data_IF_029389708743
#
_entry.id   IF_029389708743
#
_cell.length_a   1.000
_cell.length_b   1.000
_cell.length_c   1.000
_cell.angle_alpha   90.00
_cell.angle_beta   90.00
_cell.angle_gamma   90.00
#
_symmetry.space_group_name_H-M   'P 1'
#
loop_
_entity.id
_entity.type
_entity.pdbx_description
1 polymer ?
#
# COMPACT_ATOMS: atom_id res chain seq x y z
N UNK A 1 10.13 -22.11 27.88
CA UNK A 1 10.33 -20.80 28.93
C UNK A 1 10.66 -19.79 28.26
N UNK A 2 9.75 -18.32 27.50
CA UNK A 2 10.04 -17.72 27.68
C UNK A 2 8.61 -16.84 27.56
N UNK A 3 7.64 -17.00 28.56
CA UNK A 3 6.33 -15.79 28.63
C UNK A 3 6.73 -14.24 28.12
N UNK A 4 6.25 -14.12 26.89
CA UNK A 4 6.44 -12.78 27.00
C UNK A 4 4.90 -12.24 27.39
N UNK A 5 4.69 -11.89 28.94
CA UNK A 5 4.00 -11.24 29.71
C UNK A 5 3.28 -10.37 28.85
N UNK A 6 1.97 -9.91 27.94
CA UNK A 6 1.57 -9.26 27.38
C UNK A 6 0.69 -8.38 29.09
N UNK A 7 1.56 -7.71 29.44
CA UNK A 7 1.82 -6.60 30.93
C UNK A 7 0.40 -5.79 29.67
N UNK A 8 -0.83 -5.45 30.21
CA UNK A 8 -1.43 -4.18 29.55
C UNK A 8 -0.55 -3.15 30.03
N UNK A 9 -0.05 -2.84 29.18
CA UNK A 9 0.43 -1.11 29.12
C UNK A 9 -0.88 -0.34 29.35
N UNK A 10 -1.29 0.50 30.43
CA UNK A 10 -2.30 1.48 30.51
C UNK A 10 -1.99 1.98 29.33
N UNK A 11 -3.39 2.55 29.26
CA UNK A 11 -3.42 3.80 27.87
C UNK A 11 -3.81 5.08 28.55
N UNK A 12 -2.66 5.13 29.53
CA UNK A 12 -2.69 6.38 30.39
C UNK A 12 -2.40 7.66 29.94
N UNK A 13 -1.97 7.59 28.29
CA UNK A 13 -2.04 8.74 27.18
C UNK A 13 -2.92 8.76 26.67
N UNK A 14 -4.03 8.04 26.75
CA UNK A 14 -5.70 8.22 26.01
C UNK A 14 -6.83 8.45 26.57
N UNK A 15 -7.11 10.14 25.99
CA UNK A 15 -8.03 10.45 27.23
C UNK A 15 -9.27 10.69 26.50
N UNK A 16 -10.51 10.49 27.17
CA UNK A 16 -12.07 10.75 26.50
C UNK A 16 -12.51 12.08 26.60
N UNK A 17 -12.64 12.80 25.79
CA UNK A 17 -13.66 14.00 25.91
C UNK A 17 -15.14 14.22 24.79
N UNK A 18 -15.96 13.90 25.19
CA UNK A 18 -16.77 14.57 24.27
C UNK A 18 -17.44 13.18 23.62
N UNK A 19 -17.50 12.31 23.86
CA UNK A 19 -17.49 10.58 23.36
C UNK A 19 -16.59 10.52 21.94
N UNK A 20 -15.35 11.32 22.08
CA UNK A 20 -13.86 11.11 21.28
C UNK A 20 -13.24 10.47 22.00
N UNK A 21 -12.21 9.86 21.72
CA UNK A 21 -10.45 10.08 21.94
C UNK A 21 -9.32 10.37 21.80
N UNK A 22 -8.53 11.08 22.33
CA UNK A 22 -7.41 12.15 22.25
C UNK A 22 -6.38 11.16 22.38
N UNK A 23 -5.10 11.43 22.51
CA UNK A 23 -3.72 11.67 22.72
C UNK A 23 -3.54 12.76 23.10
N UNK A 24 -2.95 13.05 24.78
CA UNK A 24 -2.19 13.55 25.46
C UNK A 24 -1.09 13.85 25.20
N UNK A 25 -0.24 14.20 24.14
CA UNK A 25 1.02 14.50 23.92
C UNK A 25 1.83 14.73 24.88
N UNK A 26 1.69 15.51 26.11
CA UNK A 26 2.33 15.41 27.05
C UNK A 26 2.87 14.25 27.89
N UNK A 27 1.86 13.35 27.91
CA UNK A 27 1.90 11.93 28.40
C UNK A 27 2.73 11.11 27.47
N UNK A 28 2.68 11.47 26.27
CA UNK A 28 3.95 10.93 25.06
C UNK A 28 5.26 11.14 24.79
N UNK A 29 5.38 12.71 25.79
CA UNK A 29 6.82 13.41 25.31
C UNK A 29 7.96 12.20 25.78
N UNK A 30 8.99 12.30 25.71
CA UNK A 30 10.31 11.66 26.04
C UNK A 30 10.77 12.69 26.94
N UNK A 31 11.35 11.93 28.17
CA UNK A 31 12.03 13.28 29.39
C UNK A 31 13.47 13.93 28.91
N UNK A 32 13.86 13.55 27.56
CA UNK A 32 15.31 13.53 26.59
C UNK A 32 15.36 13.13 25.78
N UNK A 33 16.00 14.38 24.94
CA UNK A 33 16.38 14.02 23.35
C UNK A 33 17.58 12.51 23.30
N UNK A 34 17.65 12.18 22.10
CA UNK A 34 19.17 11.52 21.97
C UNK A 34 20.59 12.10 22.71
N UNK A 35 20.51 13.29 22.51
CA UNK A 35 21.47 14.41 22.73
C UNK A 35 21.94 14.78 24.44
N UNK A 36 20.87 13.97 24.92
CA UNK A 36 20.80 13.92 26.80
C UNK A 36 20.01 15.50 26.87
N UNK A 37 19.74 16.19 25.94
CA UNK A 37 19.01 17.63 26.57
C UNK A 37 17.42 17.31 27.46
N UNK A 38 17.48 18.01 28.22
CA UNK A 38 16.01 17.38 28.78
C UNK A 38 14.80 18.28 27.98
N UNK A 39 13.51 17.66 27.48
CA UNK A 39 12.41 17.91 27.08
C UNK A 39 11.50 18.52 27.71
N UNK A 40 11.11 20.13 27.98
CA UNK A 40 10.23 20.41 28.41
C UNK A 40 9.03 21.29 28.00
N UNK A 41 7.90 21.32 28.44
CA UNK A 41 6.74 21.52 27.98
C UNK A 41 5.94 22.79 28.63
N UNK A 42 5.04 23.72 28.46
CA UNK A 42 4.80 24.52 29.13
C UNK A 42 3.24 24.93 28.09
N UNK A 43 1.88 25.27 28.92
CA UNK A 43 0.61 24.98 28.23
C UNK A 43 0.42 26.36 28.02
N UNK A 44 0.19 26.64 26.66
CA UNK A 44 -0.22 27.81 25.92
C UNK A 44 -1.60 28.54 25.98
N UNK A 45 -2.63 27.44 25.73
CA UNK A 45 -3.91 27.49 26.37
C UNK A 45 -4.38 26.25 26.26
N UNK A 46 -5.74 25.63 26.19
CA UNK A 46 -6.54 24.74 26.91
C UNK A 46 -5.74 23.51 25.49
N UNK A 47 -6.02 23.63 24.59
CA UNK A 47 -5.45 22.97 23.19
C UNK A 47 -4.44 22.99 22.87
N UNK A 48 -3.47 23.97 23.31
CA UNK A 48 -2.17 23.80 22.72
C UNK A 48 -0.69 23.94 23.93
N UNK A 49 0.30 23.05 23.13
CA UNK A 49 1.70 22.95 24.01
C UNK A 49 3.20 23.69 23.59
N UNK A 50 3.34 24.42 24.20
CA UNK A 50 4.69 24.67 23.24
C UNK A 50 5.79 23.54 24.06
N UNK A 51 7.02 23.06 23.42
CA UNK A 51 7.17 22.01 23.54
C UNK A 51 8.96 22.63 23.58
N UNK A 52 9.66 22.44 24.47
CA UNK A 52 11.18 23.34 24.00
C UNK A 52 11.90 22.31 25.07
N UNK A 53 13.25 22.82 24.87
CA UNK A 53 14.56 22.00 25.74
C UNK A 53 15.24 22.52 26.50
N UNK A 54 15.32 22.47 27.95
CA UNK A 54 15.85 23.02 28.94
C UNK A 54 17.69 22.77 28.19
N UNK A 55 17.82 24.39 28.08
CA UNK A 55 19.33 25.03 27.56
C UNK A 55 20.58 24.58 28.18
N UNK A 56 20.43 24.36 29.68
CA UNK A 56 21.49 24.02 30.48
C UNK A 56 21.38 22.54 30.48
N UNK A 57 20.52 21.88 30.42
CA UNK A 57 20.33 19.95 30.74
C UNK A 57 21.67 19.53 29.98
N UNK A 58 22.61 20.16 28.67
CA UNK A 58 23.52 19.10 27.98
C UNK A 58 23.75 20.44 27.11
N UNK A 59 25.45 20.36 26.50
CA UNK A 59 26.04 21.36 25.51
C UNK A 59 25.50 21.02 24.47
N UNK A 60 25.73 22.27 23.40
CA UNK A 60 25.07 21.99 22.15
C UNK A 60 24.20 23.26 22.13
N UNK A 61 23.17 23.22 20.44
CA UNK A 61 22.61 24.19 19.97
C UNK A 61 21.60 23.64 20.42
N UNK A 62 20.23 24.59 20.38
CA UNK A 62 19.08 24.26 21.34
C UNK A 62 18.14 24.31 19.98
N UNK A 63 17.55 23.72 19.78
CA UNK A 63 16.26 23.26 18.73
C UNK A 63 15.63 24.43 19.32
N UNK A 64 14.87 25.15 17.94
CA UNK A 64 13.88 26.11 18.34
C UNK A 64 12.16 25.30 18.74
N UNK A 65 11.91 25.97 19.98
CA UNK A 65 9.89 26.00 20.28
C UNK A 65 9.45 25.31 19.84
N UNK A 66 8.41 24.15 19.48
CA UNK A 66 7.04 23.69 18.78
C UNK A 66 6.18 24.55 19.12
N UNK A 67 4.90 25.22 18.50
CA UNK A 67 3.65 24.87 18.92
C UNK A 67 3.12 23.89 18.67
N UNK A 68 2.27 23.27 19.14
CA UNK A 68 1.33 21.72 18.57
C UNK A 68 0.37 21.98 19.48
N UNK A 69 -0.71 21.08 19.05
CA UNK A 69 -1.54 20.37 19.68
C UNK A 69 -1.20 19.73 21.09
N UNK A 70 -1.81 19.74 22.22
CA UNK A 70 -1.71 18.63 23.06
C UNK A 70 -2.91 17.73 23.10
N UNK A 71 -4.39 17.93 22.77
CA UNK A 71 -4.74 16.95 22.52
C UNK A 71 -5.18 16.56 21.24
N UNK A 72 -4.54 15.37 20.78
CA UNK A 72 -4.33 15.02 19.21
C UNK A 72 -5.92 13.99 18.85
N UNK A 73 -6.54 14.42 18.41
CA UNK A 73 -7.73 13.62 18.00
C UNK A 73 -7.96 12.30 17.39
N UNK A 74 -7.74 10.66 18.28
CA UNK A 74 -7.40 9.37 17.37
C UNK A 74 -8.68 9.48 16.51
N UNK A 75 -8.11 9.70 15.18
CA UNK A 75 -9.27 9.87 13.79
C UNK A 75 -8.73 8.97 12.17
N UNK A 76 -9.35 9.29 11.64
CA UNK A 76 -9.01 8.11 10.24
C UNK A 76 -7.09 9.32 9.77
N UNK A 77 -8.04 10.49 9.57
CA UNK A 77 -7.28 11.69 9.45
C UNK A 77 -5.56 11.55 9.87
N UNK A 78 -5.64 11.46 11.37
CA UNK A 78 -4.54 11.35 12.41
C UNK A 78 -3.33 9.63 11.72
N UNK A 79 -4.03 8.88 11.13
CA UNK A 79 -3.81 7.59 10.68
C UNK A 79 -3.42 7.80 9.22
N UNK A 80 -3.98 7.83 7.96
CA UNK A 80 -3.19 8.86 6.73
C UNK A 80 -2.28 9.58 7.36
N UNK A 81 -1.91 10.85 7.94
CA UNK A 81 -0.82 11.37 7.89
C UNK A 81 0.35 10.82 8.37
N UNK A 82 0.21 9.86 9.37
CA UNK A 82 1.04 9.15 9.77
C UNK A 82 1.31 7.89 8.71
N UNK A 83 0.43 7.26 8.24
CA UNK A 83 0.73 6.50 6.90
C UNK A 83 1.81 7.10 5.78
N UNK A 84 1.54 8.91 5.26
CA UNK A 84 1.69 9.16 4.57
C UNK A 84 3.74 9.44 4.67
N UNK A 85 3.60 10.01 6.76
CA UNK A 85 4.71 10.10 7.31
C UNK A 85 5.71 8.78 7.34
N UNK A 86 4.37 7.54 7.35
CA UNK A 86 5.67 6.33 7.31
C UNK A 86 6.19 5.57 6.00
N UNK A 87 6.19 6.16 4.92
CA UNK A 87 7.08 6.05 3.78
C UNK A 87 7.99 6.79 3.29
N UNK A 88 7.22 7.92 2.94
CA UNK A 88 7.94 9.38 2.72
C UNK A 88 8.16 10.45 3.89
N UNK A 89 8.00 9.64 4.48
CA UNK A 89 8.55 10.90 6.03
C UNK A 89 9.59 11.15 5.63
N UNK A 90 10.13 12.19 6.14
CA UNK A 90 11.95 12.72 6.45
C UNK A 90 12.00 12.39 7.96
N UNK A 91 12.63 11.22 8.07
CA UNK A 91 12.95 11.01 9.13
C UNK A 91 14.36 11.36 9.97
N UNK A 92 14.56 10.30 10.79
CA UNK A 92 16.02 10.59 11.91
C UNK A 92 16.66 9.67 10.90
N UNK A 93 17.69 9.79 10.21
CA UNK A 93 18.60 8.80 9.71
C UNK A 93 20.04 8.92 9.66
N UNK A 94 20.64 7.92 10.20
CA UNK A 94 21.62 8.33 10.92
C UNK A 94 22.57 9.41 11.80
N UNK A 95 21.56 9.37 12.56
CA UNK A 95 22.06 10.48 13.89
C UNK A 95 22.04 12.04 13.52
N UNK A 96 22.29 11.95 12.45
CA UNK A 96 22.62 13.52 11.55
C UNK A 96 21.03 14.13 11.22
N UNK A 97 19.97 13.62 10.62
CA UNK A 97 18.86 14.33 9.57
C UNK A 97 17.99 14.51 10.85
N UNK A 98 17.54 15.72 10.81
CA UNK A 98 16.38 15.71 11.87
C UNK A 98 15.61 17.04 11.24
N UNK A 99 14.56 16.55 10.35
CA UNK A 99 13.42 16.69 9.80
C UNK A 99 11.91 16.18 10.29
N UNK A 100 11.43 16.66 10.49
CA UNK A 100 9.56 16.57 10.44
C UNK A 100 9.53 17.00 8.91
N UNK A 101 8.71 15.68 8.26
CA UNK A 101 8.29 16.41 6.72
C UNK A 101 8.05 15.63 5.90
N UNK A 102 8.14 15.72 4.37
CA UNK A 102 7.71 14.53 3.27
C UNK A 102 8.20 14.97 2.18
N UNK A 103 8.44 13.44 1.47
CA UNK A 103 9.45 14.06 0.32
C UNK A 103 8.64 13.11 -1.21
N UNK A 104 7.90 14.04 -1.81
CA UNK A 104 7.14 13.27 -2.97
C UNK A 104 7.43 13.46 -4.17
N UNK A 105 7.18 13.23 -5.48
CA UNK A 105 6.86 13.83 -6.93
C UNK A 105 5.68 14.14 -7.45
N UNK A 106 4.74 13.60 -6.40
CA UNK A 106 2.99 13.82 -6.58
C UNK A 106 2.73 15.21 -5.71
N UNK A 107 2.80 16.31 -6.12
CA UNK A 107 2.01 17.31 -5.52
C UNK A 107 0.59 17.35 -4.55
N UNK A 108 0.05 16.90 -5.14
CA UNK A 108 -1.11 16.22 -4.18
C UNK A 108 -1.49 15.97 -3.06
N UNK A 109 0.12 14.60 -3.04
CA UNK A 109 0.34 14.32 -1.82
C UNK A 109 0.73 14.92 -0.62
N UNK A 110 1.43 16.12 -1.16
CA UNK A 110 2.04 17.49 -0.47
C UNK A 110 0.94 18.17 0.32
N UNK A 111 0.18 18.59 -0.60
CA UNK A 111 -1.03 19.36 -0.54
C UNK A 111 -1.76 18.56 0.40
N UNK A 112 -2.33 17.18 0.72
CA UNK A 112 -2.86 16.43 1.84
C UNK A 112 -1.74 16.42 2.97
N UNK A 113 -0.56 16.08 3.17
CA UNK A 113 0.04 15.67 4.06
C UNK A 113 0.42 17.47 4.52
N UNK A 114 0.60 18.38 4.26
CA UNK A 114 0.44 19.91 4.66
C UNK A 114 -1.06 20.05 5.40
N UNK A 115 -2.32 19.73 4.97
CA UNK A 115 -3.38 19.66 5.27
C UNK A 115 -3.92 18.94 6.43
N UNK A 116 -3.31 17.34 6.47
CA UNK A 116 -2.98 17.02 7.69
C UNK A 116 -2.83 17.58 8.78
N UNK A 117 -1.14 17.86 8.71
CA UNK A 117 -0.35 18.06 9.56
C UNK A 117 -1.00 19.74 10.36
N UNK A 118 -1.75 20.58 9.36
CA UNK A 118 -2.86 21.75 10.38
C UNK A 118 -3.47 21.11 11.13
N UNK A 119 -4.18 20.25 10.06
CA UNK A 119 -5.41 19.87 11.17
C UNK A 119 -5.23 18.85 12.02
N UNK A 120 -4.75 18.15 12.32
CA UNK A 120 -4.23 16.97 13.35
C UNK A 120 -3.73 17.29 13.99
N UNK A 121 -1.99 18.63 13.70
CA UNK A 121 -1.46 18.57 14.98
C UNK A 121 -0.97 20.06 15.23
N UNK A 122 -1.88 21.01 14.19
CA UNK A 122 -2.11 22.60 14.25
C UNK A 122 -0.21 22.77 13.96
N UNK A 123 -0.06 22.10 12.76
CA UNK A 123 1.39 23.67 11.90
C UNK A 123 0.85 23.64 10.75
N UNK A 124 1.18 24.89 10.85
CA UNK A 124 0.66 25.64 9.66
C UNK A 124 1.51 25.71 8.42
N UNK A 125 1.04 25.54 7.09
CA UNK A 125 2.30 25.33 5.52
C UNK A 125 3.31 26.28 5.75
N UNK A 126 3.44 27.32 6.44
CA UNK A 126 4.07 28.72 6.48
C UNK A 126 5.15 28.43 7.33
N UNK A 127 5.31 27.38 8.27
CA UNK A 127 6.35 26.71 8.92
C UNK A 127 7.14 25.40 8.43
N UNK A 128 6.97 25.12 7.34
CA UNK A 128 7.76 24.41 6.51
C UNK A 128 8.59 25.12 5.64
N UNK A 129 9.63 24.69 5.09
CA UNK A 129 10.67 24.91 4.22
C UNK A 129 10.52 24.15 3.17
N UNK A 130 10.72 24.60 1.77
CA UNK A 130 10.61 23.58 0.54
C UNK A 130 11.90 23.84 -0.22
N UNK A 131 12.17 22.27 -0.42
CA UNK A 131 13.22 22.35 -1.34
C UNK A 131 12.74 21.10 -2.83
N UNK A 132 13.42 21.73 -4.07
CA UNK A 132 12.76 21.03 -5.03
C UNK A 132 14.42 20.66 -5.88
N UNK A 133 14.10 19.46 -6.22
CA UNK A 133 14.85 18.66 -7.47
C UNK A 133 14.20 18.75 -8.43
N UNK A 134 15.09 19.24 -9.37
CA UNK A 134 14.60 19.01 -10.98
C UNK A 134 15.44 17.53 -11.49
N UNK A 135 15.13 17.49 -12.98
CA UNK A 135 15.91 16.11 -13.34
C UNK A 135 16.85 17.17 -14.56
N UNK A 136 18.16 16.55 -14.87
CA UNK A 136 18.30 16.99 -15.72
C UNK A 136 18.03 18.05 -16.74
N UNK A 137 16.56 16.55 -17.62
CA UNK A 137 16.39 17.53 -19.15
C UNK A 137 15.52 18.40 -18.90
N UNK A 138 15.20 19.41 -17.68
CA UNK A 138 13.82 20.02 -17.28
C UNK A 138 14.33 21.38 -18.19
N UNK A 139 13.14 21.41 -18.74
CA UNK A 139 13.01 22.73 -19.93
C UNK A 139 12.24 24.07 -19.63
N UNK A 140 11.75 23.77 -18.39
CA UNK A 140 11.26 24.64 -17.88
C UNK A 140 11.84 26.04 -16.68
N UNK A 141 11.02 27.03 -16.83
CA UNK A 141 11.43 27.97 -15.31
C UNK A 141 11.90 27.80 -14.06
N UNK A 142 12.62 27.66 -13.65
CA UNK A 142 13.11 27.37 -12.16
C UNK A 142 11.86 28.14 -10.94
N UNK A 143 12.13 29.70 -12.02
CA UNK A 143 10.87 30.50 -10.78
C UNK A 143 9.72 30.19 -10.92
N UNK A 144 9.25 30.08 -12.49
CA UNK A 144 7.83 29.46 -12.53
C UNK A 144 7.17 27.96 -11.79
N UNK A 145 8.48 27.49 -11.86
CA UNK A 145 7.96 26.42 -10.72
C UNK A 145 8.09 26.39 -9.53
N UNK A 146 8.96 27.38 -8.45
CA UNK A 146 8.89 27.65 -7.32
C UNK A 146 7.74 28.63 -7.33
N UNK A 147 7.15 29.44 -8.06
CA UNK A 147 6.07 30.16 -7.40
C UNK A 147 4.67 29.26 -7.82
N UNK A 148 4.97 27.95 -8.76
CA UNK A 148 3.31 27.53 -9.47
C UNK A 148 3.69 26.55 -7.26
N UNK A 149 4.69 25.89 -6.90
CA UNK A 149 4.55 25.31 -6.45
C UNK A 149 4.10 25.69 -4.66
N UNK A 150 5.13 27.18 -4.38
CA UNK A 150 4.76 28.05 -3.17
C UNK A 150 3.00 28.48 -3.39
N UNK A 151 2.36 28.67 -4.48
CA UNK A 151 1.04 28.98 -4.26
C UNK A 151 -0.01 27.48 -4.09
N UNK A 152 0.21 26.18 -4.66
CA UNK A 152 -0.05 25.06 -4.52
C UNK A 152 -0.20 24.12 -3.17
N UNK A 153 0.93 24.96 -2.50
CA UNK A 153 1.09 24.04 -1.20
C UNK A 153 1.08 25.33 0.00
N UNK A 154 0.83 26.52 -0.21
CA UNK A 154 0.92 27.59 0.30
C UNK A 154 1.91 28.46 1.25
N UNK A 155 3.23 27.45 0.71
CA UNK A 155 4.59 27.78 1.55
C UNK A 155 4.97 29.14 1.08
N UNK A 156 5.45 30.06 1.92
CA UNK A 156 5.96 31.74 1.21
C UNK A 156 7.50 31.11 0.45
N UNK A 157 7.33 32.13 -0.82
CA UNK A 157 8.68 31.47 -1.17
C UNK A 157 10.01 31.97 -0.34
N UNK A 158 10.03 32.82 0.59
CA UNK A 158 11.01 32.63 1.21
C UNK A 158 11.43 31.82 1.98
N UNK A 159 10.61 30.76 2.30
CA UNK A 159 11.03 29.48 2.98
C UNK A 159 11.70 28.28 1.53
N UNK A 160 11.95 28.62 0.60
CA UNK A 160 12.23 28.22 -0.40
C UNK A 160 13.50 27.81 -0.96
N UNK A 161 14.18 26.79 -0.48
CA UNK A 161 15.81 26.64 -0.92
C UNK A 161 16.11 26.38 -2.16
N UNK A 162 17.40 27.04 -2.97
CA UNK A 162 17.62 26.99 -4.08
C UNK A 162 17.38 25.86 -4.77
N UNK A 163 16.62 25.66 -6.24
CA UNK A 163 16.73 24.64 -6.30
C UNK A 163 17.35 24.26 -7.04
N UNK A 164 17.59 22.69 -7.06
CA UNK A 164 18.22 21.64 -7.23
C UNK A 164 18.43 20.81 -8.79
N UNK A 165 19.65 21.11 -9.70
CA UNK A 165 19.23 19.97 -10.85
C UNK A 165 20.00 18.88 -9.99
N UNK A 166 19.22 17.56 -10.03
CA UNK A 166 19.67 16.06 -9.62
C UNK A 166 19.58 15.07 -11.25
N UNK A 167 21.13 14.75 -11.49
CA UNK A 167 20.79 13.72 -12.61
C UNK A 167 20.16 12.48 -12.35
N UNK A 168 20.38 12.15 -10.53
CA UNK A 168 19.58 10.56 -10.45
C UNK A 168 18.37 10.84 -10.64
N UNK A 169 17.29 11.94 -10.71
CA UNK A 169 15.91 12.29 -10.61
C UNK A 169 15.62 11.90 -12.30
N UNK A 170 14.14 11.32 -12.59
CA UNK A 170 13.76 11.48 -13.78
C UNK A 170 12.38 12.28 -13.65
N UNK A 171 12.05 12.69 -12.30
CA UNK A 171 11.08 13.38 -12.42
C UNK A 171 11.00 14.97 -11.59
N UNK A 172 10.38 15.92 -10.64
CA UNK A 172 10.58 17.12 -10.34
C UNK A 172 10.25 16.63 -8.60
N UNK A 173 10.63 16.71 -8.07
CA UNK A 173 11.12 15.92 -6.76
C UNK A 173 10.87 17.08 -5.59
N UNK A 174 9.84 17.04 -4.76
CA UNK A 174 9.50 17.93 -3.78
C UNK A 174 9.90 17.56 -2.19
N UNK A 175 10.77 18.49 -1.70
CA UNK A 175 10.55 18.34 0.11
C UNK A 175 10.22 19.89 0.57
N UNK A 176 9.15 18.86 1.15
CA UNK A 176 8.83 19.99 2.45
C UNK A 176 8.78 19.53 3.91
N UNK A 177 9.51 20.02 4.52
CA UNK A 177 10.32 20.49 5.81
C UNK A 177 10.38 20.96 6.49
N UNK A 178 10.14 20.78 7.97
CA UNK A 178 10.48 21.52 9.44
C UNK A 178 11.80 20.82 9.71
N UNK A 179 13.17 21.77 10.19
CA UNK A 179 14.22 21.25 10.30
C UNK A 179 14.28 21.19 12.03
N UNK A 180 13.64 20.34 12.91
CA UNK A 180 13.37 20.10 14.24
C UNK A 180 13.49 19.04 14.35
N UNK A 181 14.75 19.07 15.64
CA UNK A 181 14.79 17.22 16.10
C UNK A 181 13.90 16.93 16.97
N UNK A 182 13.32 17.69 17.97
CA UNK A 182 12.31 17.84 19.13
C UNK A 182 10.67 17.48 18.32
N UNK A 183 11.07 18.01 17.22
CA UNK A 183 9.58 17.96 16.35
C UNK A 183 9.59 16.33 15.74
N UNK A 184 10.72 15.61 15.29
CA UNK A 184 10.61 15.03 14.61
C UNK A 184 10.62 13.55 15.44
N UNK A 185 11.14 13.83 16.95
CA UNK A 185 11.46 12.22 17.82
C UNK A 185 10.28 12.53 18.30
N UNK A 186 9.77 13.65 18.21
CA UNK A 186 8.07 13.31 19.28
C UNK A 186 7.75 12.80 18.31
N UNK A 187 7.38 13.00 17.02
CA UNK A 187 5.89 12.51 16.33
C UNK A 187 6.75 11.02 15.93
N UNK A 188 7.93 10.32 15.97
CA UNK A 188 8.27 9.21 16.26
C UNK A 188 7.80 8.35 17.28
N UNK A 189 7.99 9.09 18.58
CA UNK A 189 7.05 8.22 19.47
C UNK A 189 5.48 8.45 19.24
N UNK A 190 5.05 9.18 18.73
CA UNK A 190 3.68 9.24 18.54
C UNK A 190 2.85 8.15 17.50
N UNK A 191 4.47 8.07 16.66
CA UNK A 191 3.65 6.76 15.03
C UNK A 191 4.05 5.53 16.17
N UNK A 192 4.94 4.86 16.76
CA UNK A 192 5.07 4.21 17.72
C UNK A 192 4.13 3.87 18.53
N UNK A 193 2.98 4.62 19.03
CA UNK A 193 1.99 4.39 19.74
C UNK A 193 0.69 3.81 18.99
N UNK A 194 0.88 4.88 17.33
CA UNK A 194 -0.44 4.83 16.69
C UNK A 194 -0.10 3.40 16.17
N UNK A 195 0.73 3.11 16.06
CA UNK A 195 0.84 1.71 15.19
C UNK A 195 0.60 0.32 15.82
N UNK A 196 0.27 0.63 17.21
CA UNK A 196 -0.37 -0.31 18.09
C UNK A 196 -2.15 -0.05 17.95
N UNK A 197 -2.68 1.10 18.07
CA UNK A 197 -4.14 1.63 17.64
C UNK A 197 -4.89 1.09 16.57
N UNK A 198 -3.62 1.55 15.31
CA UNK A 198 -4.23 1.36 13.97
C UNK A 198 -4.84 0.03 13.61
N UNK A 199 -4.07 -0.96 14.65
CA UNK A 199 -4.42 -2.49 14.54
C UNK A 199 -5.73 -3.25 15.16
N UNK A 200 -6.24 -2.30 16.34
CA UNK A 200 -6.94 -2.48 17.15
C UNK A 200 -8.61 -2.17 16.33
N UNK A 201 -9.00 -1.32 15.33
CA UNK A 201 -9.86 -0.96 14.48
C UNK A 201 -9.39 -1.26 13.12
N UNK A 202 -10.30 -1.67 12.45
CA UNK A 202 -10.12 -1.79 10.94
C UNK A 202 -9.92 -0.49 9.54
N UNK A 203 -10.87 0.64 10.30
CA UNK A 203 -10.42 2.16 9.68
C UNK A 203 -9.35 2.33 10.17
N UNK A 204 -8.67 2.83 10.79
CA UNK A 204 -7.81 2.89 11.31
C UNK A 204 -6.19 2.26 10.47
N UNK A 205 -6.52 0.67 10.19
CA UNK A 205 -5.83 0.06 9.37
C UNK A 205 -6.11 0.45 8.25
N UNK A 206 -7.20 0.66 7.73
CA UNK A 206 -7.76 1.16 6.38
C UNK A 206 -6.75 2.76 6.18
N UNK A 207 -6.49 3.74 6.97
CA UNK A 207 -5.84 4.93 6.91
C UNK A 207 -4.49 4.70 6.83
N UNK A 208 -3.90 3.92 7.66
CA UNK A 208 -3.22 4.05 7.93
C UNK A 208 -2.04 3.35 6.40
N UNK A 209 -2.73 2.60 5.97
CA UNK A 209 -2.12 1.57 4.76
C UNK A 209 -2.69 2.47 3.31
N UNK A 210 -3.94 3.25 3.58
CA UNK A 210 -4.03 4.71 2.13
C UNK A 210 -2.58 5.43 2.18
N UNK A 211 -2.35 5.72 3.09
CA UNK A 211 -1.08 6.64 3.29
C UNK A 211 0.34 5.75 2.95
N UNK A 212 0.82 4.76 3.34
CA UNK A 212 1.50 3.95 3.04
C UNK A 212 1.87 3.44 1.78
N UNK A 213 0.60 2.93 0.97
CA UNK A 213 0.69 2.82 -0.24
C UNK A 213 0.70 4.06 -1.37
N UNK A 214 -0.26 5.07 -0.54
CA UNK A 214 0.35 6.52 -1.43
C UNK A 214 1.75 6.84 -1.72
N UNK A 215 2.73 6.51 -0.21
CA UNK A 215 4.14 6.61 -1.13
C UNK A 215 4.69 5.62 -1.26
N UNK A 216 4.89 4.77 -0.74
CA UNK A 216 5.76 3.37 -0.84
C UNK A 216 5.41 2.42 -2.05
N UNK A 217 4.00 2.14 -2.27
CA UNK A 217 3.59 0.87 -2.91
C UNK A 217 3.82 0.99 -4.73
N UNK A 218 4.24 0.55 -5.40
CA UNK A 218 4.01 0.03 -6.67
C UNK A 218 2.80 -0.57 -7.19
N UNK A 219 2.30 0.11 -7.81
CA UNK A 219 0.95 -0.67 -8.49
C UNK A 219 1.81 -1.10 -10.08
N UNK A 220 2.26 -2.39 -10.09
CA UNK A 220 2.45 -3.19 -11.57
C UNK A 220 1.04 -3.48 -12.13
N UNK A 221 1.36 -3.10 -13.36
CA UNK A 221 0.51 -3.46 -14.58
C UNK A 221 1.35 -4.78 -15.92
N UNK A 222 0.88 -5.66 -15.94
CA UNK A 222 1.71 -6.24 -17.16
C UNK A 222 1.69 -5.83 -18.27
N UNK A 223 2.97 -5.62 -18.90
CA UNK A 223 2.69 -5.36 -20.29
C UNK A 223 1.89 -5.88 -21.20
N UNK A 224 2.42 -7.23 -21.12
CA UNK A 224 1.92 -8.63 -22.38
C UNK A 224 0.05 -8.90 -21.82
N UNK A 225 -0.47 -8.30 -20.67
CA UNK A 225 -1.99 -8.80 -20.30
C UNK A 225 -2.55 -8.20 -20.27
N UNK A 226 -1.94 -6.62 -19.53
CA UNK A 226 -2.59 -5.37 -19.51
C UNK A 226 -3.12 -5.42 -17.99
N UNK A 227 -3.25 -6.63 -17.33
CA UNK A 227 -3.55 -7.17 -16.27
C UNK A 227 -2.63 -6.35 -14.37
N UNK A 228 -3.06 -6.58 -13.51
CA UNK A 228 -2.96 -5.95 -12.24
C UNK A 228 -1.42 -7.52 -12.46
N UNK A 229 -0.18 -7.24 -12.34
CA UNK A 229 0.94 -8.38 -11.52
C UNK A 229 0.99 -8.45 -10.43
N UNK A 230 1.12 -7.17 -9.38
CA UNK A 230 1.30 -7.50 -8.29
C UNK A 230 1.17 -5.93 -7.90
N UNK A 231 0.99 -5.42 -6.56
CA UNK A 231 1.22 -4.32 -5.42
C UNK A 231 2.15 -4.76 -4.54
N UNK A 232 3.35 -3.99 -4.78
CA UNK A 232 4.66 -3.92 -3.90
C UNK A 232 4.65 -2.80 -2.97
N UNK A 233 4.79 -3.25 -1.40
CA UNK A 233 5.18 -1.77 -0.76
C UNK A 233 6.44 -1.69 -0.28
N UNK A 234 7.32 -0.89 -0.89
CA UNK A 234 8.53 -0.79 -0.21
C UNK A 234 8.87 -0.96 0.90
N UNK A 235 9.14 -1.73 1.71
CA UNK A 235 9.65 -1.66 3.66
C UNK A 235 10.72 -2.17 3.58
N UNK A 236 12.00 -1.67 3.82
CA UNK A 236 13.16 -2.45 4.98
C UNK A 236 13.22 -2.43 6.19
N UNK A 237 13.57 -4.00 6.44
CA UNK A 237 13.72 -4.35 8.20
C UNK A 237 12.39 -5.14 8.30
N UNK A 238 12.46 -5.78 8.82
CA UNK A 238 11.49 -7.16 9.15
C UNK A 238 10.21 -6.59 9.91
N UNK A 239 10.93 -5.86 11.00
CA UNK A 239 9.60 -5.46 11.90
C UNK A 239 8.70 -4.23 11.16
N UNK A 240 8.98 -3.83 10.52
CA UNK A 240 8.38 -2.62 9.53
C UNK A 240 7.12 -3.53 8.69
N UNK A 241 8.04 -4.77 8.03
CA UNK A 241 7.13 -5.35 7.01
C UNK A 241 6.39 -6.25 7.86
N UNK A 242 6.38 -6.59 8.89
CA UNK A 242 5.21 -7.51 9.94
C UNK A 242 4.43 -6.27 10.38
N UNK A 243 4.68 -5.06 10.80
CA UNK A 243 3.40 -4.00 10.88
C UNK A 243 2.62 -4.24 9.52
N UNK A 244 3.40 -3.69 8.44
CA UNK A 244 2.63 -3.86 7.38
C UNK A 244 1.60 -4.55 6.69
N UNK A 245 1.78 -6.14 7.28
CA UNK A 245 1.40 -7.13 6.69
C UNK A 245 0.54 -7.44 7.98
N UNK A 246 0.49 -7.08 8.83
CA UNK A 246 -0.71 -7.19 9.87
C UNK A 246 -1.50 -6.17 9.63
N UNK A 247 -1.07 -4.63 9.11
CA UNK A 247 -2.92 -3.82 8.92
C UNK A 247 -3.42 -4.76 7.81
N UNK A 248 -2.53 -4.98 6.53
CA UNK A 248 -3.48 -6.09 5.45
C UNK A 248 -4.45 -7.21 6.01
N UNK A 249 -3.73 -7.93 6.82
CA UNK A 249 -3.94 -8.51 7.46
C UNK A 249 -5.48 -8.63 8.67
N UNK A 250 -5.39 -7.52 8.81
CA UNK A 250 -6.75 -6.93 9.66
C UNK A 250 -7.64 -6.64 9.01
N UNK A 251 -7.64 -6.26 7.46
CA UNK A 251 -8.38 -5.64 6.47
C UNK A 251 -8.67 -7.14 5.40
N UNK A 252 -8.14 -7.95 6.40
CA UNK A 252 -8.71 -9.30 5.43
C UNK A 252 -8.02 -10.16 3.71
N UNK A 253 -6.97 -9.18 3.38
CA UNK A 253 -5.98 -9.24 2.86
C UNK A 253 -4.99 -9.57 3.06
N UNK A 254 -4.38 -11.01 2.11
CA UNK A 254 -4.17 -11.85 2.48
C UNK A 254 -1.94 -11.71 1.79
N UNK A 255 -1.31 -11.65 2.61
CA UNK A 255 -0.28 -10.68 1.45
C UNK A 255 0.64 -12.21 1.52
N UNK A 256 1.21 -12.12 -0.22
CA UNK A 256 2.09 -13.43 -0.16
C UNK A 256 3.76 -13.54 0.79
N UNK A 257 4.59 -14.41 0.25
CA UNK A 257 5.36 -14.40 1.03
C UNK A 257 6.19 -12.75 0.81
N UNK A 258 7.12 -12.22 1.69
CA UNK A 258 7.79 -10.80 1.50
C UNK A 258 8.89 -10.65 0.70
N UNK A 259 9.13 -9.75 -0.36
CA UNK A 259 10.57 -10.03 -0.72
C UNK A 259 11.65 -9.80 0.36
N UNK A 260 12.50 -10.26 0.58
CA UNK A 260 13.66 -10.06 1.40
C UNK A 260 14.93 -9.91 0.65
N UNK A 261 15.13 -9.36 -0.17
CA UNK A 261 16.51 -9.35 -0.81
C UNK A 261 16.64 -7.61 -0.65
N UNK A 262 18.04 -7.69 0.04
CA UNK A 262 18.62 -6.16 0.24
C UNK A 262 17.99 -5.51 -0.57
N UNK A 263 17.84 -4.03 -0.06
CA UNK A 263 17.48 -2.61 -0.59
C UNK A 263 16.34 -3.02 -1.74
N UNK A 264 15.51 -4.15 -1.81
CA UNK A 264 13.96 -4.57 -2.41
C UNK A 264 13.23 -5.24 -1.65
N UNK A 265 13.17 -5.04 -0.18
CA UNK A 265 12.12 -5.59 1.09
C UNK A 265 11.20 -4.92 0.14
N UNK A 266 9.71 -5.50 0.66
CA UNK A 266 9.02 -5.54 0.00
C UNK A 266 7.67 -6.40 0.58
N UNK A 267 6.76 -6.23 0.66
CA UNK A 267 5.13 -6.64 1.12
C UNK A 267 4.44 -6.80 -0.27
N UNK A 268 4.00 -8.04 -0.60
CA UNK A 268 3.69 -8.53 -1.88
C UNK A 268 2.11 -8.17 -1.82
N UNK A 269 1.34 -8.17 -2.59
CA UNK A 269 -0.09 -7.97 -2.64
C UNK A 269 -0.22 -8.95 -3.87
N UNK A 270 -0.72 -9.80 -4.14
CA UNK A 270 -1.50 -10.56 -5.40
C UNK A 270 -2.37 -11.35 -5.52
N UNK A 271 -3.24 -11.38 -6.58
CA UNK A 271 -4.31 -12.25 -7.09
C UNK A 271 -5.51 -11.46 -6.46
N UNK A 272 -6.28 -11.74 -7.67
CA UNK A 272 -7.68 -11.23 -8.20
C UNK A 272 -8.28 -10.99 -6.37
N UNK A 273 -8.62 -12.05 -5.28
CA UNK A 273 -9.22 -11.84 -4.18
C UNK A 273 -8.69 -10.37 -3.65
N UNK A 274 -7.06 -10.44 -3.48
CA UNK A 274 -6.62 -9.16 -2.52
C UNK A 274 -7.00 -8.35 -3.50
N UNK A 275 -6.96 -8.16 -4.57
CA UNK A 275 -7.44 -6.39 -5.69
C UNK A 275 -8.28 -6.74 -5.42
N UNK A 276 -9.60 -7.22 -5.42
CA UNK A 276 -11.13 -6.91 -5.16
C UNK A 276 -10.99 -6.70 -3.62
N UNK A 277 -10.53 -7.26 -2.66
CA UNK A 277 -10.66 -6.17 -1.23
C UNK A 277 -10.01 -4.67 -1.27
N UNK A 278 -8.47 -5.07 -1.82
CA UNK A 278 -7.93 -3.76 -2.04
C UNK A 278 -8.88 -2.41 -2.89
N UNK A 279 -9.75 -2.75 -3.83
CA UNK A 279 -10.60 -1.96 -4.11
C UNK A 279 -11.66 -1.61 -3.27
N UNK A 280 -12.93 -2.70 -2.77
CA UNK A 280 -13.55 -2.52 -1.50
C UNK A 280 -12.74 -1.47 -0.35
N UNK A 281 -11.99 -1.38 0.25
CA UNK A 281 -11.25 -1.03 0.84
C UNK A 281 -11.00 0.50 0.57
N UNK A 282 -10.66 0.80 -0.87
CA UNK A 282 -10.27 1.76 -1.29
C UNK A 282 -8.81 2.58 -0.64
N UNK A 283 -7.97 1.42 -1.24
CA UNK A 283 -6.80 1.63 -0.32
C UNK A 283 -5.60 2.53 -1.36
N UNK A 284 -6.28 2.68 -2.86
CA UNK A 284 -5.47 3.44 -3.69
C UNK A 284 -6.09 4.92 -4.16
N UNK A 285 -6.76 5.35 -3.56
CA UNK A 285 -7.45 6.24 -3.66
C UNK A 285 -6.57 7.69 -3.79
N UNK A 286 -5.67 7.53 -2.83
CA UNK A 286 -4.83 8.73 -2.39
C UNK A 286 -3.75 9.33 -3.62
N UNK A 287 -3.46 8.50 -4.34
CA UNK A 287 -2.07 8.51 -5.73
C UNK A 287 -2.90 8.48 -6.42
N UNK A 288 -3.14 9.50 -7.46
CA UNK A 288 -3.80 9.78 -8.92
C UNK A 288 -3.22 8.71 -9.94
N UNK A 289 -2.24 8.88 -9.91
CA UNK A 289 -1.31 7.40 -11.17
C UNK A 289 -1.53 6.43 -10.39
N UNK A 290 -1.23 5.85 -9.54
CA UNK A 290 -1.59 4.37 -8.85
C UNK A 290 -3.03 4.03 -9.22
N UNK A 291 -3.81 4.94 -8.48
CA UNK A 291 -4.93 4.69 -9.17
C UNK A 291 -5.74 4.40 -10.24
N UNK A 292 -5.44 5.11 -11.10
CA UNK A 292 -5.84 5.08 -13.02
C UNK A 292 -4.55 3.43 -13.41
N UNK A 293 -3.39 3.14 -12.89
CA UNK A 293 -2.80 2.03 -13.17
C UNK A 293 -3.43 0.78 -11.97
N UNK A 294 -4.09 1.04 -11.11
CA UNK A 294 -4.84 0.05 -10.18
C UNK A 294 -6.15 -0.53 -11.53
N UNK A 295 -7.06 1.03 -11.72
CA UNK A 295 -8.53 0.37 -11.79
C UNK A 295 -8.27 -0.15 -13.60
N UNK A 296 -6.78 0.06 -14.59
CA UNK A 296 -7.04 -0.21 -15.63
C UNK A 296 -6.50 -1.59 -15.36
N UNK A 297 -5.86 -2.28 -14.90
CA UNK A 297 -5.24 -3.15 -14.75
C UNK A 297 -5.98 -4.07 -13.88
N UNK A 298 -6.96 -3.75 -13.11
CA UNK A 298 -8.14 -4.50 -12.42
C UNK A 298 -9.18 -4.81 -13.72
N UNK A 299 -9.52 -3.91 -14.61
CA UNK A 299 -10.36 -4.70 -15.51
C UNK A 299 -9.83 -5.70 -16.73
N UNK A 300 -8.13 -5.20 -16.86
CA UNK A 300 -7.93 -6.52 -17.46
C UNK A 300 -7.94 -7.87 -16.78
N UNK A 301 -8.96 -7.86 -15.95
CA UNK A 301 -9.60 -9.27 -15.45
C UNK A 301 -10.32 -9.63 -15.85
N UNK A 302 -11.30 -9.07 -16.80
CA UNK A 302 -12.28 -9.29 -17.70
C UNK A 302 -11.90 -10.42 -19.53
N UNK A 303 -11.87 -11.67 -18.99
CA UNK A 303 -12.67 -12.18 -19.66
C UNK A 303 -12.40 -13.56 -18.93
N UNK A 304 -13.48 -14.17 -18.07
CA UNK A 304 -14.00 -15.28 -17.76
C UNK A 304 -12.21 -16.08 -17.59
N UNK A 305 -11.76 -15.87 -16.69
CA UNK A 305 -10.41 -17.22 -16.79
C UNK A 305 -10.90 -18.12 -16.04
N UNK A 306 -11.45 -19.18 -16.43
CA UNK A 306 -11.73 -20.55 -15.82
C UNK A 306 -10.96 -20.72 -15.01
N UNK A 307 -11.64 -20.88 -13.83
CA UNK A 307 -10.70 -21.58 -12.39
C UNK A 307 -9.78 -22.80 -13.08
N UNK A 308 -8.10 -23.22 -12.60
CA UNK A 308 -7.92 -24.14 -13.38
C UNK A 308 -8.31 -25.47 -13.46
N UNK A 309 -8.73 -26.27 -14.18
CA UNK A 309 -9.42 -27.13 -14.58
C UNK A 309 -11.35 -26.95 -14.88
N UNK A 310 -11.81 -25.99 -14.72
CA UNK A 310 -13.05 -25.32 -15.31
C UNK A 310 -13.71 -25.39 -16.35
N UNK A 311 -12.82 -25.19 -17.51
CA UNK A 311 -12.37 -24.95 -18.38
C UNK A 311 -12.58 -26.17 -19.30
N UNK A 312 -12.01 -27.69 -18.60
CA UNK A 312 -11.77 -29.09 -19.36
C UNK A 312 -13.28 -29.56 -18.50
N UNK A 313 -13.41 -28.74 -17.20
CA UNK A 313 -15.20 -30.25 -16.62
C UNK A 313 -16.56 -28.77 -17.39
N UNK A 314 -16.47 -28.30 -18.13
CA UNK A 314 -17.39 -27.57 -19.17
C UNK A 314 -17.01 -28.12 -20.41
N UNK A 315 -16.47 -28.11 -21.00
CA UNK A 315 -16.06 -28.70 -22.23
C UNK A 315 -16.72 -30.36 -22.14
N UNK A 316 -16.35 -31.08 -20.80
CA UNK A 316 -16.82 -32.47 -20.71
C UNK A 316 -18.71 -32.70 -20.32
N UNK A 317 -19.41 -31.61 -19.35
CA UNK A 317 -20.24 -31.43 -19.41
C UNK A 317 -21.35 -30.82 -20.82
N UNK A 318 -20.49 -30.48 -21.48
CA UNK A 318 -21.66 -29.71 -23.09
C UNK A 318 -20.99 -30.98 -23.78
N UNK A 319 -20.38 -32.12 -23.82
CA UNK A 319 -20.13 -33.09 -24.60
C UNK A 319 -20.71 -34.51 -23.85
N UNK A 320 -20.96 -34.56 -22.87
CA UNK A 320 -22.01 -35.56 -21.97
C UNK A 320 -23.79 -35.26 -22.76
N UNK A 321 -23.76 -33.98 -23.22
CA UNK A 321 -25.25 -33.71 -23.92
C UNK A 321 -25.02 -34.25 -25.36
N UNK A 322 -23.99 -34.33 -26.04
CA UNK A 322 -23.97 -34.64 -27.46
C UNK A 322 -22.92 -33.77 -28.06
N UNK A 323 -22.26 -34.73 -28.84
CA UNK A 323 -20.96 -34.40 -29.83
C UNK A 323 -21.18 -33.40 -30.49
N UNK A 324 -19.59 -33.00 -30.15
CA UNK A 324 -19.64 -30.98 -30.74
C UNK A 324 -18.24 -30.90 -31.28
N UNK A 325 -18.46 -29.99 -32.57
CA UNK A 325 -17.48 -29.76 -32.84
C UNK A 325 -16.67 -28.64 -32.02
N UNK A 326 -15.20 -28.33 -32.71
CA UNK A 326 -14.64 -27.33 -32.00
C UNK A 326 -15.51 -25.68 -31.50
N UNK A 327 -15.73 -25.16 -33.09
CA UNK A 327 -16.72 -24.16 -33.37
C UNK A 327 -17.93 -23.57 -32.53
N UNK A 328 -18.55 -24.78 -32.53
CA UNK A 328 -19.90 -25.12 -31.56
C UNK A 328 -19.80 -24.98 -30.08
N UNK A 329 -18.52 -25.51 -29.32
CA UNK A 329 -18.26 -25.46 -28.11
C UNK A 329 -17.26 -24.25 -27.80
N UNK A 330 -16.72 -22.84 -28.73
CA UNK A 330 -16.01 -22.43 -28.72
C UNK A 330 -17.31 -20.90 -28.33
N UNK A 331 -18.69 -21.45 -29.20
CA UNK A 331 -19.74 -20.32 -29.11
C UNK A 331 -20.57 -20.05 -27.86
N UNK A 332 -20.73 -22.04 -27.57
CA UNK A 332 -21.31 -22.15 -26.49
C UNK A 332 -20.47 -22.04 -25.15
N UNK A 333 -19.38 -22.06 -24.88
CA UNK A 333 -18.76 -21.86 -23.44
C UNK A 333 -17.83 -20.20 -23.95
N UNK A 334 -18.20 -19.79 -24.96
CA UNK A 334 -17.92 -17.80 -24.83
C UNK A 334 -16.64 -17.81 -24.89
N UNK A 335 -15.88 -18.57 -26.18
CA UNK A 335 -14.46 -18.91 -25.72
C UNK A 335 -13.92 -18.90 -27.50
N UNK A 336 -12.17 -18.53 -27.10
CA UNK A 336 -11.54 -18.49 -28.58
C UNK A 336 -11.80 -19.89 -29.32
N UNK A 337 -11.65 -19.89 -30.10
CA UNK A 337 -11.20 -21.37 -30.83
C UNK A 337 -9.92 -21.81 -30.57
N UNK A 338 -9.12 -22.04 -30.38
CA UNK A 338 -7.93 -21.93 -29.62
C UNK A 338 -7.75 -22.81 -28.34
N UNK A 339 -8.34 -21.70 -27.78
CA UNK A 339 -8.47 -22.22 -26.33
C UNK A 339 -9.33 -23.30 -26.32
N UNK A 340 -10.01 -23.69 -26.95
CA UNK A 340 -11.11 -25.07 -26.85
C UNK A 340 -9.72 -26.08 -27.32
N UNK A 341 -9.55 -25.53 -28.29
CA UNK A 341 -8.31 -26.93 -28.76
C UNK A 341 -7.79 -27.32 -27.99
N UNK A 342 -6.96 -26.67 -26.97
CA UNK A 342 -5.62 -26.57 -26.17
C UNK A 342 -5.93 -27.17 -25.00
N UNK A 343 -7.89 -27.34 -24.83
CA UNK A 343 -8.25 -28.17 -23.42
C UNK A 343 -8.50 -29.51 -23.86
N UNK A 344 -9.19 -29.69 -25.16
CA UNK A 344 -9.57 -30.93 -25.88
C UNK A 344 -8.48 -31.56 -25.93
N UNK A 345 -7.25 -31.32 -26.74
CA UNK A 345 -5.93 -32.16 -26.40
C UNK A 345 -5.69 -33.23 -25.15
N UNK A 346 -5.67 -31.92 -24.27
CA UNK A 346 -4.98 -32.13 -23.07
C UNK A 346 -6.53 -33.67 -22.17
N UNK A 347 -7.90 -33.36 -22.42
CA UNK A 347 -8.85 -34.19 -22.14
C UNK A 347 -8.71 -35.62 -23.38
N UNK A 348 -8.06 -35.35 -24.85
CA UNK A 348 -7.91 -36.25 -25.24
C UNK A 348 -7.06 -37.36 -25.01
N UNK A 349 -5.58 -36.98 -24.56
CA UNK A 349 -4.37 -37.58 -23.34
C UNK A 349 -5.12 -38.35 -22.72
N UNK A 350 -5.66 -37.36 -21.86
CA UNK A 350 -6.71 -38.00 -20.62
C UNK A 350 -7.37 -39.14 -20.55
N UNK A 351 -7.80 -39.38 -22.22
CA UNK A 351 -8.53 -40.37 -22.24
C UNK A 351 -10.40 -39.98 -22.20
N UNK A 352 -10.70 -38.90 -21.72
CA UNK A 352 -11.84 -38.04 -21.52
C UNK A 352 -12.62 -37.85 -22.30
N UNK A 353 -12.09 -37.67 -23.41
CA UNK A 353 -12.94 -37.32 -24.55
C UNK A 353 -12.23 -38.11 -25.88
N UNK A 354 -13.15 -38.25 -26.85
CA UNK A 354 -12.68 -38.79 -28.07
C UNK A 354 -13.16 -38.02 -29.34
N UNK A 355 -12.36 -38.28 -30.32
CA UNK A 355 -12.93 -37.51 -31.69
C UNK A 355 -13.34 -38.50 -32.97
N UNK A 356 -13.84 -37.79 -34.14
CA UNK A 356 -14.22 -38.93 -34.52
C UNK A 356 -14.87 -38.03 -36.18
N UNK A 357 -14.39 -38.05 -37.29
CA UNK A 357 -14.26 -37.41 -38.23
C UNK A 357 -15.58 -37.90 -38.94
N UNK A 358 -16.29 -36.61 -39.22
CA UNK A 358 -17.38 -37.05 -40.42
C UNK A 358 -17.19 -35.65 -41.54
N UNK A 359 -17.09 -36.29 -42.51
CA UNK A 359 -16.70 -35.71 -43.89
C UNK A 359 -15.78 -34.65 -43.57
N UNK A 360 -15.98 -33.18 -44.13
CA UNK A 360 -14.62 -32.41 -43.74
C UNK A 360 -14.22 -32.04 -42.26
N UNK A 361 -15.79 -32.32 -41.54
CA UNK A 361 -15.80 -31.54 -39.78
C UNK A 361 -14.91 -32.74 -39.01
N UNK A 362 -14.77 -32.30 -37.93
CA UNK A 362 -14.37 -33.35 -36.75
C UNK A 362 -15.02 -33.11 -35.56
N UNK A 363 -15.64 -33.63 -34.97
CA UNK A 363 -16.90 -33.54 -33.75
C UNK A 363 -16.27 -34.89 -32.61
N UNK A 364 -15.55 -33.93 -31.52
CA UNK A 364 -15.88 -34.66 -30.44
C UNK A 364 -16.60 -35.31 -29.50
N UNK A 365 -16.53 -36.07 -28.86
CA UNK A 365 -17.85 -36.61 -27.85
C UNK A 365 -16.91 -37.46 -26.76
N UNK A 366 -17.51 -37.83 -25.63
CA UNK A 366 -16.92 -37.82 -24.05
C UNK A 366 -17.27 -39.50 -24.44
N UNK A 367 -15.97 -39.64 -23.55
CA UNK A 367 -15.85 -41.26 -23.28
C UNK A 367 -16.48 -41.61 -21.80
N UNK A 368 -16.80 -43.01 -22.07
CA UNK A 368 -17.16 -43.66 -20.77
C UNK A 368 -16.18 -42.97 -19.49
N UNK A 369 -15.01 -42.96 -19.46
CA UNK A 369 -13.99 -42.85 -18.71
C UNK A 369 -14.65 -40.79 -18.21
N UNK A 370 -14.40 -40.41 -19.61
CA UNK A 370 -14.89 -39.13 -18.98
C UNK A 370 -16.49 -38.74 -18.36
N UNK A 371 -17.40 -39.95 -18.51
CA UNK A 371 -18.86 -39.63 -17.77
C UNK A 371 -18.43 -40.13 -16.44
N UNK A 372 -17.78 -40.75 -16.31
CA UNK A 372 -17.43 -41.49 -15.09
C UNK A 372 -16.71 -40.45 -13.77
N UNK A 373 -15.93 -39.77 -14.76
CA UNK A 373 -14.98 -38.68 -13.91
C UNK A 373 -16.18 -37.42 -13.70
N UNK A 374 -17.09 -37.12 -14.50
CA UNK A 374 -18.23 -36.23 -13.94
C UNK A 374 -18.63 -36.55 -12.71
N UNK A 375 -19.46 -37.98 -12.55
CA UNK A 375 -19.78 -38.59 -11.72
C UNK A 375 -19.08 -38.24 -10.11
N UNK A 376 -17.46 -38.75 -10.49
CA UNK A 376 -16.94 -38.05 -9.08
C UNK A 376 -16.88 -37.10 -7.99
N UNK A 377 -16.84 -37.40 -6.78
CA UNK A 377 -16.32 -36.32 -5.61
C UNK A 377 -14.68 -35.75 -6.17
N UNK A 378 -14.96 -34.32 -6.09
CA UNK A 378 -13.87 -33.33 -6.50
C UNK A 378 -13.59 -33.35 -7.36
N UNK A 379 -14.31 -33.75 -8.51
CA UNK A 379 -14.10 -33.41 -10.11
C UNK A 379 -13.23 -32.47 -10.62
N UNK A 380 -13.29 -30.81 -10.05
CA UNK A 380 -12.67 -30.01 -10.57
C UNK A 380 -11.23 -29.89 -10.25
N UNK A 381 -10.75 -30.50 -9.06
CA UNK A 381 -9.64 -30.39 -8.65
C UNK A 381 -8.77 -31.11 -8.93
N UNK A 382 -9.33 -32.90 -9.33
CA UNK A 382 -8.61 -33.45 -10.03
C UNK A 382 -8.41 -33.39 -11.35
N UNK A 383 -9.15 -32.32 -12.07
CA UNK A 383 -8.93 -31.79 -13.58
C UNK A 383 -7.88 -30.66 -13.63
N UNK A 384 -7.60 -30.23 -12.11
CA UNK A 384 -7.10 -29.02 -11.95
C UNK A 384 -5.38 -29.39 -11.85
N UNK A 385 -5.19 -30.83 -10.63
CA UNK A 385 -3.92 -31.66 -10.75
C UNK A 385 -3.21 -32.29 -11.62
N UNK A 386 -4.39 -32.57 -12.92
CA UNK A 386 -3.56 -33.39 -14.04
C UNK A 386 -3.74 -35.14 -13.37
N UNK A 387 -4.68 -35.81 -13.99
CA UNK A 387 -4.51 -36.88 -13.85
C UNK A 387 -3.22 -37.98 -14.29
N UNK A 388 -2.76 -38.35 -13.37
CA UNK A 388 -1.56 -39.50 -13.70
C UNK A 388 -2.03 -40.18 -14.89
N UNK A 389 -1.16 -40.24 -15.91
CA UNK A 389 -1.43 -41.18 -17.09
C UNK A 389 -1.23 -42.73 -17.28
N UNK A 390 -2.62 -43.49 -17.43
CA UNK A 390 -2.42 -45.07 -17.21
C UNK A 390 -1.30 -45.72 -17.21
N UNK A 391 -0.38 -45.30 -18.40
CA UNK A 391 0.75 -46.29 -18.66
C UNK A 391 1.68 -45.05 -18.93
N UNK A 392 2.15 -44.57 -17.51
CA UNK A 392 3.55 -44.35 -17.36
C UNK A 392 4.30 -44.06 -16.38
#
# INVERSE_FOLDING_TARGET
>A
CMEFGIESETKDFVVERNGKRFIDLTKILPERLPSGKLILWKQIDEEKIEIFVDKHSAPGGNPKPIRIKRFIEINEDLFTLFGLWFGDGNRIRGGNWKAFGFANTEIELHKLFLSLCKKCLFIDPHQFFCAISVPLDFNGSIKELEEQVSRELKIPLGNFWKTIVNERRNLVHIDTRINSRLLSFSMKILLEKLQKLALEEKRFSKSMLQGIIASEANVHVRSDSGRLGEISVAVEGEIKRNFVRNLFLNLGIKPSKDKTIEHQEAVLIHGLTNFKKVKEWNLIALHPKKLKDFERGLEGFKKEEFRKGEAKLLILKSLSKSSKNVSELAKELGRAWRSIVDHLWVLEDLELVGRKRVGRKVFWFITERGKEMLEEKDVLEKLRIGLPRKNG
#
